data_IF_547418835469
#
_entry.id   IF_547418835469
#
_cell.length_a   1.000
_cell.length_b   1.000
_cell.length_c   1.000
_cell.angle_alpha   90.00
_cell.angle_beta   90.00
_cell.angle_gamma   90.00
#
_symmetry.space_group_name_H-M   'P 1'
#
loop_
_entity.id
_entity.type
_entity.pdbx_description
1 polymer ?
#
# COMPACT_ATOMS: atom_id res chain seq x y z
N UNK A 1 -9.16 5.53 17.44
CA UNK A 1 -9.96 5.35 16.03
C UNK A 1 -10.56 6.50 15.62
N UNK A 2 -9.46 7.32 14.36
CA UNK A 2 -9.70 8.67 13.81
C UNK A 2 -10.73 8.47 12.61
N UNK A 3 -11.17 8.79 12.58
CA UNK A 3 -12.23 8.71 10.91
C UNK A 3 -12.20 9.80 10.17
N UNK A 4 -11.38 9.65 9.04
CA UNK A 4 -10.84 10.86 8.21
C UNK A 4 -12.15 10.80 7.37
N UNK A 5 -13.25 11.50 7.13
CA UNK A 5 -14.60 12.05 6.20
C UNK A 5 -13.91 12.42 5.54
N UNK A 6 -13.68 11.90 4.30
CA UNK A 6 -13.72 12.58 2.62
C UNK A 6 -14.34 13.78 2.26
N UNK A 7 -13.99 14.64 1.85
CA UNK A 7 -14.29 16.17 1.39
C UNK A 7 -15.07 15.90 0.41
N UNK A 8 -16.32 16.02 0.23
CA UNK A 8 -17.35 15.95 -1.11
C UNK A 8 -16.41 16.05 -2.11
N UNK A 9 -16.89 16.32 -2.85
CA UNK A 9 -15.94 16.36 -4.52
C UNK A 9 -16.55 18.07 -5.09
N UNK A 10 -17.93 18.16 -4.44
CA UNK A 10 -18.65 19.04 -4.52
C UNK A 10 -18.16 20.45 -4.02
N UNK A 11 -17.93 20.23 -2.74
CA UNK A 11 -17.60 21.27 -1.51
C UNK A 11 -16.48 21.75 -2.28
N UNK A 12 -15.51 21.22 -3.10
CA UNK A 12 -14.53 22.04 -3.52
C UNK A 12 -14.79 22.97 -5.03
N UNK A 13 -15.62 23.03 -5.71
CA UNK A 13 -16.19 23.82 -6.20
C UNK A 13 -17.44 25.14 -6.03
N UNK A 14 -17.58 24.42 -4.90
CA UNK A 14 -18.08 26.08 -4.80
C UNK A 14 -17.62 27.13 -3.63
N UNK A 15 -15.99 26.56 -3.64
CA UNK A 15 -15.14 27.36 -2.59
C UNK A 15 -14.94 28.78 -3.07
N UNK A 16 -14.47 29.54 -2.39
CA UNK A 16 -13.85 31.04 -2.60
C UNK A 16 -12.69 30.74 -3.71
N UNK A 17 -11.82 31.15 -4.62
CA UNK A 17 -10.74 30.95 -4.85
C UNK A 17 -9.28 30.66 -4.53
N UNK A 18 -9.13 31.20 -3.71
CA UNK A 18 -8.20 31.26 -2.55
C UNK A 18 -7.93 29.95 -1.21
N UNK A 19 -9.76 29.59 -1.08
CA UNK A 19 -9.61 28.39 -0.60
C UNK A 19 -9.57 26.97 -1.40
N UNK A 20 -10.03 26.60 -2.54
CA UNK A 20 -9.30 25.93 -3.40
C UNK A 20 -7.99 25.24 -3.44
N UNK A 21 -7.21 26.36 -3.57
CA UNK A 21 -5.77 25.97 -3.50
C UNK A 21 -5.13 25.54 -2.35
N UNK A 22 -5.78 25.73 -0.84
CA UNK A 22 -5.70 25.01 0.48
C UNK A 22 -6.48 23.75 0.03
N UNK A 23 -7.52 23.38 -0.07
CA UNK A 23 -8.09 22.13 -0.64
C UNK A 23 -7.59 21.46 -1.80
N UNK A 24 -7.08 21.68 -2.36
CA UNK A 24 -6.42 21.07 -3.20
C UNK A 24 -4.82 20.17 -2.70
N UNK A 25 -4.05 21.45 -1.95
CA UNK A 25 -2.99 20.98 -0.88
C UNK A 25 -3.49 20.35 0.30
N UNK A 26 -4.31 20.09 0.60
CA UNK A 26 -5.27 18.83 1.77
C UNK A 26 -5.22 17.65 0.93
N UNK A 27 -5.74 17.87 -0.29
CA UNK A 27 -6.38 16.33 -1.13
C UNK A 27 -4.74 15.90 -1.00
N UNK A 28 -4.00 16.15 -1.65
CA UNK A 28 -2.84 15.72 -2.09
C UNK A 28 -1.98 15.69 -0.92
N UNK A 29 -1.78 16.21 0.00
CA UNK A 29 -1.48 16.18 1.31
C UNK A 29 -2.04 14.43 1.91
N UNK A 30 -3.32 14.52 1.91
CA UNK A 30 -4.09 13.40 2.67
C UNK A 30 -4.08 12.10 1.73
N UNK A 31 -4.00 12.48 -0.04
CA UNK A 31 -3.34 11.06 -0.64
C UNK A 31 -2.35 10.69 -0.45
N UNK A 32 -0.83 11.57 -0.43
CA UNK A 32 0.15 10.95 -0.28
C UNK A 32 0.63 10.15 1.29
N UNK A 33 -0.35 10.70 2.33
CA UNK A 33 -0.16 10.42 3.58
C UNK A 33 -0.96 9.11 3.64
N UNK A 34 -2.05 8.68 2.51
CA UNK A 34 -2.67 7.76 2.32
C UNK A 34 -1.93 6.56 1.45
N UNK A 35 -1.04 7.11 0.33
CA UNK A 35 0.15 6.55 -0.47
C UNK A 35 0.86 5.91 0.57
N UNK A 36 1.43 6.79 1.72
CA UNK A 36 2.39 6.53 2.57
C UNK A 36 1.92 4.98 3.62
N UNK A 37 0.48 5.51 3.87
CA UNK A 37 0.00 4.59 4.78
C UNK A 37 -0.53 2.91 3.84
N UNK A 38 -1.20 3.04 3.06
CA UNK A 38 -1.26 1.69 2.07
C UNK A 38 -0.10 1.11 1.83
N UNK A 39 0.73 1.65 1.48
CA UNK A 39 2.67 0.96 1.15
C UNK A 39 3.22 0.21 2.71
N UNK A 40 2.02 0.16 3.51
CA UNK A 40 3.01 -0.26 4.90
C UNK A 40 2.07 -0.73 6.23
N UNK A 41 1.90 -2.11 6.47
CA UNK A 41 1.32 -2.85 7.00
C UNK A 41 2.28 -3.46 8.04
N UNK A 42 2.08 -2.93 9.57
CA UNK A 42 2.43 -3.29 10.62
C UNK A 42 1.71 -4.36 11.19
N UNK A 43 2.80 -5.82 11.27
CA UNK A 43 1.84 -6.70 12.43
C UNK A 43 2.68 -7.14 13.14
N UNK A 44 2.80 -7.24 15.15
CA UNK A 44 3.65 -7.25 15.73
C UNK A 44 4.70 -6.19 15.61
N UNK A 45 6.16 -6.86 15.98
CA UNK A 45 7.18 -6.36 15.75
C UNK A 45 7.45 -6.52 14.00
N UNK A 46 6.84 -6.95 13.10
CA UNK A 46 7.56 -7.00 11.71
C UNK A 46 6.35 -5.79 11.11
N UNK A 47 7.31 -5.18 9.95
CA UNK A 47 6.76 -4.06 9.18
C UNK A 47 6.65 -4.85 7.39
N UNK A 48 5.31 -4.98 6.83
CA UNK A 48 5.14 -4.91 5.79
C UNK A 48 4.68 -3.97 4.86
N UNK A 49 5.89 -3.72 3.55
CA UNK A 49 5.97 -2.34 3.01
C UNK A 49 5.95 -3.06 1.35
N UNK A 50 5.09 -2.55 0.57
CA UNK A 50 4.72 -2.96 -0.89
C UNK A 50 5.55 -1.89 -1.66
N UNK A 51 6.24 -2.57 -2.44
CA UNK A 51 7.78 -1.95 -3.33
C UNK A 51 7.43 -2.39 -4.52
N UNK A 52 8.34 -2.31 -5.84
CA UNK A 52 8.39 -2.47 -6.52
C UNK A 52 9.58 -2.93 -6.92
N UNK A 53 10.53 -3.92 -7.56
CA UNK A 53 11.95 -3.72 -8.39
C UNK A 53 11.71 -3.77 -9.64
N UNK A 54 12.99 -3.21 -10.03
CA UNK A 54 12.97 -2.93 -11.50
C UNK A 54 14.07 -4.04 -11.75
N UNK A 55 13.59 -4.61 -13.08
CA UNK A 55 14.71 -5.04 -13.79
C UNK A 55 14.41 -4.78 -15.45
N UNK A 56 15.06 -4.77 -16.15
CA UNK A 56 15.38 -3.98 -17.30
C UNK A 56 14.27 -2.99 -17.36
N UNK A 57 13.14 -3.17 -18.63
CA UNK A 57 12.21 -2.03 -18.86
C UNK A 57 10.96 -2.05 -18.41
N UNK A 58 10.88 -2.95 -17.14
CA UNK A 58 10.03 -4.06 -16.29
C UNK A 58 9.89 -3.07 -14.76
N UNK A 59 8.55 -3.37 -14.01
CA UNK A 59 8.44 -2.94 -12.74
C UNK A 59 8.14 -4.46 -12.13
N UNK A 60 8.55 -4.97 -11.26
CA UNK A 60 8.16 -6.25 -10.43
C UNK A 60 7.22 -6.07 -9.35
N UNK A 61 6.55 -6.29 -8.58
CA UNK A 61 5.77 -5.90 -7.64
C UNK A 61 6.75 -7.27 -6.43
N UNK A 62 6.96 -6.68 -5.45
CA UNK A 62 7.34 -7.15 -3.97
C UNK A 62 6.77 -6.86 -3.20
N UNK A 63 7.07 -7.46 -1.72
CA UNK A 63 6.37 -7.24 -0.89
C UNK A 63 8.20 -7.27 0.55
N UNK A 64 8.58 -5.97 1.21
CA UNK A 64 9.73 -6.17 1.88
C UNK A 64 9.27 -6.38 3.41
N UNK A 65 9.74 -7.28 4.01
CA UNK A 65 9.60 -8.00 5.48
C UNK A 65 10.74 -7.13 6.25
N UNK A 66 10.59 -6.23 7.00
CA UNK A 66 11.55 -5.42 8.23
C UNK A 66 11.00 -5.62 9.26
N UNK A 67 11.88 -5.95 10.55
CA UNK A 67 11.56 -5.65 11.94
C UNK A 67 11.82 -4.59 12.24
N UNK A 68 10.79 -3.90 13.18
CA UNK A 68 10.75 -3.12 13.94
C UNK A 68 12.16 -2.25 14.51
N UNK A 69 12.53 -1.10 13.27
CA UNK A 69 14.16 -0.81 13.93
C UNK A 69 14.83 -1.17 13.62
N UNK A 70 14.71 -2.22 12.85
CA UNK A 70 15.74 -3.19 11.81
C UNK A 70 15.88 -2.66 10.27
N UNK A 71 17.45 -3.54 9.74
CA UNK A 71 17.07 -3.09 8.14
C UNK A 71 16.09 -4.88 7.85
N UNK A 72 15.66 -4.53 6.63
CA UNK A 72 15.02 -5.24 5.75
C UNK A 72 15.01 -6.88 5.63
N UNK A 73 14.81 -8.15 6.26
CA UNK A 73 14.95 -9.24 6.42
C UNK A 73 14.64 -10.44 5.32
N UNK A 74 13.96 -9.93 4.77
CA UNK A 74 13.46 -10.75 3.69
C UNK A 74 12.36 -9.74 2.47
N UNK A 75 12.87 -10.28 1.46
CA UNK A 75 12.09 -9.91 -0.30
C UNK A 75 10.92 -11.27 -0.43
N UNK A 76 9.78 -10.46 -0.53
CA UNK A 76 8.90 -11.69 -1.32
C UNK A 76 8.73 -11.13 -2.65
N UNK A 77 9.03 -11.67 -3.95
CA UNK A 77 8.47 -11.18 -4.99
C UNK A 77 6.90 -11.87 -5.46
N UNK A 78 6.17 -11.20 -5.86
CA UNK A 78 4.78 -11.32 -5.69
C UNK A 78 4.45 -12.00 -7.20
N UNK A 79 3.69 -13.18 -7.28
CA UNK A 79 3.10 -13.52 -8.86
C UNK A 79 2.35 -12.99 -9.74
N UNK A 80 3.88 -12.24 -10.44
CA UNK A 80 3.01 -11.39 -11.38
C UNK A 80 3.86 -11.28 -12.54
N UNK A 81 2.97 -10.46 -13.73
CA UNK A 81 3.85 -10.00 -14.86
C UNK A 81 5.00 -8.68 -14.57
N UNK A 82 5.60 -8.22 -15.27
CA UNK A 82 6.40 -7.15 -15.08
C UNK A 82 5.12 -6.23 -15.53
N UNK A 83 5.00 -4.77 -15.11
CA UNK A 83 4.37 -3.64 -14.63
C UNK A 83 5.43 -2.60 -16.09
N UNK A 84 4.49 -1.96 -16.70
CA UNK A 84 5.58 -0.30 -17.54
C UNK A 84 5.80 0.19 -16.71
N UNK A 85 4.80 0.49 -15.46
CA UNK A 85 5.27 1.52 -14.30
C UNK A 85 5.58 1.06 -12.55
N UNK A 86 6.32 1.43 -11.53
CA UNK A 86 6.55 1.58 -10.74
C UNK A 86 5.18 1.70 -9.73
N UNK A 87 4.35 2.86 -10.05
CA UNK A 87 3.36 3.03 -9.43
C UNK A 87 2.11 1.47 -9.70
N UNK A 88 1.99 1.27 -10.66
CA UNK A 88 1.41 0.40 -11.49
C UNK A 88 1.80 -1.45 -10.84
N UNK A 89 3.30 -1.60 -10.66
CA UNK A 89 3.61 -2.26 -9.80
C UNK A 89 3.48 -2.62 -7.98
N UNK A 90 3.61 -1.51 -7.81
CA UNK A 90 3.70 -0.70 -6.47
C UNK A 90 2.19 -1.14 -6.07
N UNK A 91 0.91 -0.37 -6.25
CA UNK A 91 -0.59 -0.78 -6.10
C UNK A 91 -0.86 -2.20 -6.55
N UNK A 92 -0.54 -2.87 -7.10
CA UNK A 92 -0.72 -4.55 -6.85
C UNK A 92 -0.07 -4.90 -5.89
N UNK A 93 1.02 -4.49 -5.53
CA UNK A 93 1.70 -5.31 -4.39
C UNK A 93 1.41 -4.28 -3.26
N UNK A 94 0.61 -3.36 -3.43
CA UNK A 94 -0.37 -2.81 -2.12
C UNK A 94 -1.43 -3.66 -1.67
N UNK A 95 -1.98 -4.16 -2.78
CA UNK A 95 -3.46 -4.86 -3.43
C UNK A 95 -3.08 -6.37 -2.18
N UNK A 96 -2.30 -6.51 -2.21
CA UNK A 96 -1.80 -7.76 -1.85
C UNK A 96 -1.44 -8.16 -0.03
N UNK A 97 -1.27 -6.91 0.29
CA UNK A 97 -0.18 -7.16 1.48
C UNK A 97 -1.84 -7.30 2.72
N UNK A 98 -3.23 -7.04 2.20
CA UNK A 98 -4.09 -7.56 3.38
C UNK A 98 -4.20 -8.85 3.25
N UNK A 99 -3.15 -9.62 2.23
CA UNK A 99 -4.10 -11.55 1.96
C UNK A 99 -2.39 -12.02 3.15
N UNK A 100 -1.84 -11.50 3.01
CA UNK A 100 -0.05 -11.93 3.70
C UNK A 100 -0.54 -11.72 5.46
N UNK A 101 0.20 -12.88 6.26
CA UNK A 101 0.39 -12.66 7.52
C UNK A 101 2.11 -12.69 7.51
N UNK A 102 2.55 -12.41 8.89
CA UNK A 102 3.89 -12.88 9.10
C UNK A 102 3.88 -13.83 10.38
N UNK A 103 4.83 -14.76 10.13
CA UNK A 103 5.17 -15.94 10.87
C UNK A 103 6.07 -15.08 12.11
N UNK A 104 6.24 -15.47 13.34
CA UNK A 104 7.17 -14.86 14.16
C UNK A 104 8.51 -15.37 13.89
N UNK A 105 8.87 -16.14 13.29
CA UNK A 105 10.36 -16.93 12.19
C UNK A 105 10.74 -15.09 10.76
N UNK A 106 9.93 -14.14 11.17
CA UNK A 106 9.46 -13.45 9.77
C UNK A 106 8.84 -13.93 8.05
N UNK A 107 8.99 -15.53 8.19
CA UNK A 107 8.24 -15.75 6.81
C UNK A 107 6.98 -15.32 6.70
N UNK A 108 6.71 -14.90 5.53
CA UNK A 108 5.19 -14.65 4.97
C UNK A 108 4.42 -15.72 4.82
N UNK A 109 3.25 -15.94 5.16
CA UNK A 109 2.12 -16.34 4.69
C UNK A 109 0.84 -16.01 4.15
N UNK A 110 0.59 -16.62 2.86
CA UNK A 110 -0.58 -16.27 2.31
C UNK A 110 -1.71 -16.53 2.66
N UNK A 111 -2.82 -16.20 3.19
CA UNK A 111 -3.68 -15.96 3.56
C UNK A 111 -4.73 -15.82 2.59
N UNK A 112 -5.13 -17.16 1.99
CA UNK A 112 -6.32 -17.78 0.77
C UNK A 112 -7.68 -17.07 1.94
N UNK A 113 -8.36 -16.22 1.97
CA UNK A 113 -9.65 -16.15 1.97
C UNK A 113 -10.27 -17.06 0.94
N UNK A 114 -10.25 -18.23 1.05
CA UNK A 114 -11.33 -19.02 0.37
C UNK A 114 -12.67 -19.05 0.89
N UNK A 115 -13.46 -18.29 0.71
CA UNK A 115 -15.07 -18.43 1.25
C UNK A 115 -15.08 -19.23 0.53
N UNK A 116 -14.61 -20.57 0.62
CA UNK A 116 -15.40 -22.50 1.05
C UNK A 116 -16.80 -22.04 1.15
N UNK A 117 -18.10 -21.33 0.80
CA UNK A 117 -19.27 -21.19 1.37
C UNK A 117 -19.84 -21.97 -0.05
N UNK A 118 -19.54 -23.35 -0.67
CA UNK A 118 -19.80 -23.94 -1.62
C UNK A 118 -20.22 -25.41 -0.99
N UNK A 119 -21.25 -26.21 -0.70
CA UNK A 119 -21.89 -27.70 -0.28
C UNK A 119 -21.88 -27.92 0.62
#
# INVERSE_FOLDING_TARGET
MVSYQEIPTDAVRDAPMQQRGRYLRIRELLKQLRMDACMIRQIGDYILTAHATTSGAMFFPEILVSKSGGLTLHRHQLPGSGYDTYAQAVAYAESELGFYRVLSNGSLLVCHSQDAAAG
#
